data_IF_947341267598
#
_entry.id   IF_947341267598
#
_cell.length_a   1.000
_cell.length_b   1.000
_cell.length_c   1.000
_cell.angle_alpha   90.00
_cell.angle_beta   90.00
_cell.angle_gamma   90.00
#
_symmetry.space_group_name_H-M   'P 1'
#
loop_
_entity.id
_entity.type
_entity.pdbx_description
1 polymer ?
#
# COMPACT_ATOMS: atom_id res chain seq x y z
N UNK A 1 30.48 17.96 -48.92
CA UNK A 1 28.98 18.07 -48.13
C UNK A 1 28.53 17.23 -47.31
N UNK A 2 29.24 17.29 -45.80
CA UNK A 2 28.63 17.84 -44.47
C UNK A 2 27.96 17.50 -44.04
N UNK A 3 28.92 16.42 -43.65
CA UNK A 3 28.29 15.65 -42.05
C UNK A 3 28.54 15.96 -40.63
N UNK A 4 28.62 17.65 -40.33
CA UNK A 4 29.21 18.16 -39.27
C UNK A 4 27.55 18.96 -38.73
N UNK A 5 26.64 19.53 -39.89
CA UNK A 5 25.51 19.39 -39.05
C UNK A 5 24.42 18.87 -38.28
N UNK A 6 24.71 17.94 -38.03
CA UNK A 6 23.44 16.92 -37.47
C UNK A 6 23.46 16.55 -36.04
N UNK A 7 24.96 17.36 -35.37
CA UNK A 7 25.30 16.56 -34.19
C UNK A 7 24.66 17.89 -32.89
N UNK A 8 24.35 19.27 -33.57
CA UNK A 8 25.20 19.85 -32.45
C UNK A 8 23.32 20.44 -32.39
N UNK A 9 22.51 19.38 -32.81
CA UNK A 9 20.89 19.80 -32.63
C UNK A 9 20.65 19.12 -31.80
N UNK A 10 20.82 18.11 -31.27
CA UNK A 10 20.39 17.08 -31.07
C UNK A 10 20.30 17.41 -28.79
N UNK A 11 21.70 18.07 -28.74
CA UNK A 11 22.18 18.20 -27.39
C UNK A 11 21.61 19.55 -26.80
N UNK A 12 20.85 20.22 -27.38
CA UNK A 12 20.24 21.52 -26.97
C UNK A 12 18.87 21.43 -26.87
N UNK A 13 18.30 20.32 -27.92
CA UNK A 13 16.74 19.82 -27.46
C UNK A 13 16.19 19.15 -26.51
N UNK A 14 17.58 17.77 -25.85
CA UNK A 14 17.67 17.11 -24.84
C UNK A 14 17.62 18.18 -23.46
N UNK A 15 18.90 18.93 -23.28
CA UNK A 15 18.93 20.15 -22.46
C UNK A 15 17.51 20.99 -22.05
N UNK A 16 17.12 21.08 -23.25
CA UNK A 16 15.94 21.81 -22.98
C UNK A 16 15.05 21.46 -22.46
N UNK A 17 14.48 20.02 -23.00
CA UNK A 17 13.42 19.09 -22.98
C UNK A 17 13.31 18.71 -21.10
N UNK A 18 14.62 18.52 -20.62
CA UNK A 18 14.99 18.27 -19.13
C UNK A 18 14.65 19.17 -18.32
N UNK A 19 15.14 20.38 -18.89
CA UNK A 19 14.57 21.67 -17.84
C UNK A 19 13.20 21.91 -17.59
N UNK A 20 12.66 21.54 -18.93
CA UNK A 20 11.36 22.03 -19.22
C UNK A 20 10.66 21.01 -18.36
N UNK A 21 10.91 19.56 -18.22
CA UNK A 21 10.55 18.72 -17.64
C UNK A 21 10.39 18.57 -15.94
N UNK A 22 11.82 19.28 -15.59
CA UNK A 22 12.52 19.96 -14.06
C UNK A 22 11.38 21.21 -13.74
N UNK A 23 11.41 22.11 -14.68
CA UNK A 23 10.68 23.41 -14.39
C UNK A 23 9.12 22.88 -14.25
N UNK A 24 8.78 21.89 -14.96
CA UNK A 24 7.07 21.69 -14.93
C UNK A 24 6.78 20.45 -13.71
N UNK A 25 7.55 19.74 -13.17
CA UNK A 25 7.41 19.07 -12.19
C UNK A 25 7.31 19.07 -10.92
N UNK A 26 8.51 20.64 -10.31
CA UNK A 26 8.11 20.93 -9.50
C UNK A 26 7.34 22.09 -9.06
N UNK A 27 6.11 23.03 -9.51
CA UNK A 27 5.06 23.14 -9.38
C UNK A 27 4.11 21.83 -8.88
N UNK A 28 4.13 20.83 -9.65
CA UNK A 28 2.98 20.06 -9.18
C UNK A 28 3.00 18.82 -7.45
N UNK A 29 4.88 19.13 -7.31
CA UNK A 29 4.99 18.88 -5.99
C UNK A 29 4.52 19.52 -5.03
N UNK A 30 4.41 21.41 -5.07
CA UNK A 30 4.12 22.03 -4.41
C UNK A 30 2.74 22.61 -3.93
N UNK A 31 1.97 22.22 -5.02
CA UNK A 31 0.30 22.41 -5.03
C UNK A 31 -0.53 21.82 -3.98
N UNK A 32 0.44 20.77 -3.35
CA UNK A 32 -0.74 20.16 -2.43
C UNK A 32 0.00 19.78 -1.06
N UNK A 33 0.41 21.31 -0.71
CA UNK A 33 0.90 21.67 0.62
C UNK A 33 -0.16 22.99 0.87
N UNK A 34 -0.53 23.61 0.64
CA UNK A 34 -1.98 24.52 0.96
C UNK A 34 -3.33 23.77 0.45
N UNK A 35 -3.39 22.49 1.67
CA UNK A 35 -4.98 22.57 2.33
C UNK A 35 -5.22 22.06 3.90
N UNK A 36 -4.12 23.06 4.56
CA UNK A 36 -4.52 23.08 5.61
C UNK A 36 -5.53 23.95 5.99
N UNK A 37 -6.68 23.27 5.97
CA UNK A 37 -7.92 24.13 6.59
C UNK A 37 -7.97 24.53 7.83
N UNK A 38 -7.88 26.12 7.81
CA UNK A 38 -8.12 26.60 8.94
C UNK A 38 -8.54 26.10 10.32
N UNK A 39 -8.82 26.23 11.45
CA UNK A 39 -9.70 25.99 12.26
C UNK A 39 -10.61 26.84 12.66
N UNK A 40 -11.77 25.85 12.21
CA UNK A 40 -13.12 26.90 13.02
C UNK A 40 -13.25 27.34 14.16
N UNK A 41 -13.30 28.83 14.32
CA UNK A 41 -13.30 28.67 15.93
C UNK A 41 -14.83 28.42 16.40
N UNK A 42 -15.59 27.49 15.95
CA UNK A 42 -17.20 27.77 16.21
C UNK A 42 -17.56 26.61 15.35
N UNK A 43 -16.55 25.13 15.32
CA UNK A 43 -17.40 24.03 14.34
C UNK A 43 -16.84 23.26 15.86
N UNK A 44 -18.48 21.61 15.99
CA UNK A 44 -18.64 21.03 16.79
C UNK A 44 -18.53 19.91 15.73
N UNK A 45 -16.96 19.42 15.81
CA UNK A 45 -16.60 18.19 15.19
C UNK A 45 -16.85 16.77 16.05
N UNK A 46 -17.93 16.49 16.54
CA UNK A 46 -17.95 14.80 16.98
C UNK A 46 -17.92 13.91 15.13
N UNK A 47 -17.63 13.21 15.46
CA UNK A 47 -16.99 12.30 14.47
C UNK A 47 -15.92 12.13 13.44
N UNK A 48 -14.78 12.78 13.79
CA UNK A 48 -13.62 12.28 12.82
C UNK A 48 -12.77 10.67 13.94
N UNK A 49 -13.45 9.79 13.37
CA UNK A 49 -12.99 8.49 14.03
C UNK A 49 -11.66 8.50 13.93
N UNK A 50 -10.55 8.85 15.30
CA UNK A 50 -9.62 9.05 15.32
C UNK A 50 -8.90 7.89 15.08
N UNK A 51 -8.38 6.95 14.24
CA UNK A 51 -7.63 6.07 14.17
C UNK A 51 -6.19 6.34 15.22
N UNK A 52 -6.30 5.52 16.14
CA UNK A 52 -5.18 5.55 17.17
C UNK A 52 -3.69 5.68 16.28
N UNK A 53 -3.51 6.84 16.52
CA UNK A 53 -1.62 7.02 15.83
C UNK A 53 -1.23 6.57 17.12
N UNK A 54 -0.92 4.94 17.35
CA UNK A 54 0.06 4.21 17.81
C UNK A 54 1.59 4.17 17.50
N UNK A 55 2.18 4.83 18.11
CA UNK A 55 3.83 4.76 17.98
C UNK A 55 4.19 3.42 17.64
N UNK A 56 3.65 2.61 17.14
CA UNK A 56 4.09 1.18 16.78
C UNK A 56 4.67 1.07 15.09
N UNK A 57 5.77 0.93 14.89
CA UNK A 57 6.48 0.02 13.40
C UNK A 57 5.28 -0.23 13.02
N UNK A 58 4.82 0.40 11.57
CA UNK A 58 3.72 -0.43 10.78
C UNK A 58 4.60 -1.48 9.80
N UNK A 59 4.34 -2.45 9.82
CA UNK A 59 4.23 -3.61 8.95
C UNK A 59 3.73 -3.88 7.96
N UNK A 60 4.19 -3.41 6.76
CA UNK A 60 3.05 -3.70 5.54
C UNK A 60 3.88 -4.93 5.28
N UNK A 61 2.81 -5.58 4.48
CA UNK A 61 3.15 -7.04 3.53
C UNK A 61 2.10 -6.59 2.48
N UNK A 62 2.84 -7.62 1.24
CA UNK A 62 2.28 -7.57 -0.07
C UNK A 62 1.61 -8.83 0.15
N UNK A 63 0.47 -9.70 -0.28
CA UNK A 63 0.09 -10.71 -0.30
C UNK A 63 0.14 -11.04 -1.79
N UNK A 64 0.57 -12.03 -2.10
CA UNK A 64 0.45 -12.64 -3.79
C UNK A 64 0.02 -14.19 -3.77
N UNK A 65 -0.36 -14.26 -5.37
CA UNK A 65 -0.50 -16.16 -5.07
C UNK A 65 0.92 -16.06 -6.39
N UNK A 66 1.38 -17.53 -5.21
CA UNK A 66 2.31 -18.67 -5.60
C UNK A 66 2.15 -19.59 -5.18
N UNK A 67 2.36 -20.98 -6.21
CA UNK A 67 2.50 -22.01 -5.83
C UNK A 67 1.01 -23.05 -5.08
N UNK A 68 0.41 -22.25 -5.82
CA UNK A 68 -1.04 -22.64 -5.44
C UNK A 68 -1.53 -21.88 -3.92
N UNK A 69 -0.87 -20.86 -3.17
CA UNK A 69 -1.54 -20.38 -2.32
C UNK A 69 -0.81 -18.98 -1.93
N UNK A 70 -1.14 -18.52 -0.54
CA UNK A 70 -0.59 -17.09 -0.61
C UNK A 70 0.91 -17.27 -0.32
N UNK A 71 1.36 -15.89 -0.90
CA UNK A 71 3.10 -15.79 -0.56
C UNK A 71 3.23 -14.32 -0.29
N UNK A 72 4.11 -13.80 1.24
CA UNK A 72 4.16 -14.93 2.09
C UNK A 72 3.44 -15.80 2.83
N UNK A 73 3.03 -16.94 3.27
CA UNK A 73 2.51 -17.68 3.85
C UNK A 73 2.49 -17.81 5.70
N UNK A 74 3.56 -16.93 5.96
CA UNK A 74 4.44 -16.93 7.15
C UNK A 74 4.46 -15.54 7.37
N UNK A 75 3.50 -14.84 8.30
CA UNK A 75 3.93 -13.71 8.32
C UNK A 75 4.76 -12.97 9.86
N UNK A 76 5.80 -13.17 10.46
CA UNK A 76 6.66 -12.54 11.57
C UNK A 76 6.27 -11.29 11.96
N UNK A 77 6.11 -11.27 13.04
CA UNK A 77 5.85 -9.57 13.31
C UNK A 77 6.26 -9.34 14.84
N UNK A 78 6.06 -8.10 15.28
CA UNK A 78 6.16 -8.15 16.62
C UNK A 78 5.11 -7.37 17.04
N UNK A 79 5.29 -8.29 18.90
CA UNK A 79 3.81 -7.70 19.63
C UNK A 79 3.72 -6.04 19.82
N UNK A 80 2.89 -5.35 19.51
CA UNK A 80 2.29 -3.89 19.81
C UNK A 80 1.94 -3.42 18.26
N UNK A 81 2.73 -4.20 17.36
CA UNK A 81 3.07 -4.02 15.94
C UNK A 81 1.57 -3.57 15.00
N UNK A 82 1.46 -2.57 14.31
CA UNK A 82 0.78 -2.38 13.05
C UNK A 82 0.64 -3.36 11.82
N UNK A 83 0.22 -4.17 11.20
CA UNK A 83 -0.12 -4.91 10.49
C UNK A 83 -0.55 -4.44 9.39
N UNK A 84 -0.21 -4.18 8.14
CA UNK A 84 -0.69 -3.64 6.86
C UNK A 84 -0.74 -4.33 5.47
N UNK A 85 -1.54 -5.29 5.91
CA UNK A 85 -1.67 -6.79 4.80
C UNK A 85 -2.44 -6.10 3.05
N UNK A 86 -1.51 -5.81 2.36
CA UNK A 86 -2.07 -5.25 0.99
C UNK A 86 -1.87 -6.44 -0.29
N UNK A 87 -3.42 -6.48 -0.78
CA UNK A 87 -3.56 -7.52 -1.82
C UNK A 87 -2.68 -7.36 -3.06
N UNK A 88 -1.98 -7.85 -3.64
CA UNK A 88 -0.87 -7.40 -4.93
C UNK A 88 -2.61 -8.11 -5.96
N UNK A 89 -3.18 -7.30 -6.51
CA UNK A 89 -4.41 -7.47 -7.73
C UNK A 89 -3.62 -6.71 -9.11
N UNK A 90 -2.45 -6.89 -9.48
CA UNK A 90 -1.93 -6.24 -10.53
C UNK A 90 -0.75 -6.84 -11.50
N UNK A 91 0.20 -7.49 -10.34
CA UNK A 91 1.30 -8.03 -11.09
C UNK A 91 0.90 -9.35 -11.57
N UNK A 92 1.74 -10.54 -11.69
CA UNK A 92 1.75 -11.80 -12.32
C UNK A 92 1.73 -12.63 -11.35
N UNK A 93 1.80 -12.38 -10.11
CA UNK A 93 1.58 -12.78 -9.24
C UNK A 93 -0.01 -12.08 -8.02
N UNK A 94 -0.56 -11.78 -8.88
CA UNK A 94 -1.96 -11.55 -8.02
C UNK A 94 -2.73 -12.51 -7.42
N UNK A 95 -3.31 -12.02 -6.35
CA UNK A 95 -4.58 -12.96 -5.89
C UNK A 95 -5.92 -13.58 -6.65
N UNK A 96 -6.29 -14.21 -7.17
CA UNK A 96 -7.20 -14.80 -8.39
C UNK A 96 -8.01 -15.67 -7.35
N UNK A 97 -9.28 -15.77 -8.03
CA UNK A 97 -10.67 -16.44 -7.26
C UNK A 97 -10.50 -16.41 -6.00
N UNK A 98 -10.68 -17.57 -5.18
CA UNK A 98 -10.96 -17.48 -3.75
C UNK A 98 -10.07 -16.28 -2.70
N UNK A 99 -8.94 -16.62 -3.55
CA UNK A 99 -7.45 -15.82 -2.60
C UNK A 99 -8.09 -14.11 -2.68
N UNK A 100 -8.79 -13.84 -3.58
CA UNK A 100 -9.01 -12.12 -3.12
C UNK A 100 -10.71 -12.00 -1.83
N UNK A 101 -10.51 -13.05 -1.43
CA UNK A 101 -11.61 -12.85 -0.09
C UNK A 101 -10.86 -13.88 0.78
N UNK A 102 -10.19 -12.50 1.40
CA UNK A 102 -9.84 -13.10 2.98
C UNK A 102 -10.14 -12.98 4.10
N UNK A 103 -9.79 -14.19 4.73
CA UNK A 103 -10.33 -14.32 5.95
C UNK A 103 -9.45 -14.40 7.37
N UNK A 104 -9.66 -13.80 8.05
CA UNK A 104 -9.04 -14.11 9.60
C UNK A 104 -10.14 -13.64 11.04
N UNK A 105 -10.37 -15.21 11.14
CA UNK A 105 -11.65 -15.52 11.61
C UNK A 105 -11.41 -14.69 13.87
N UNK A 106 -10.21 -14.61 14.02
CA UNK A 106 -9.68 -14.30 15.27
C UNK A 106 -9.83 -12.80 15.36
N UNK A 107 -9.48 -11.95 14.32
CA UNK A 107 -9.92 -10.97 14.57
C UNK A 107 -11.36 -10.40 13.35
N UNK A 108 -12.44 -11.78 13.37
CA UNK A 108 -13.54 -11.02 13.22
C UNK A 108 -13.40 -10.48 11.43
N UNK A 109 -12.26 -10.69 10.85
CA UNK A 109 -12.35 -10.25 9.53
C UNK A 109 -13.03 -11.34 8.30
N UNK A 110 -13.58 -11.07 7.37
CA UNK A 110 -13.76 -11.64 6.29
C UNK A 110 -14.49 -10.21 5.08
N UNK A 111 -13.39 -10.26 4.21
CA UNK A 111 -13.41 -9.03 3.42
C UNK A 111 -12.87 -9.16 1.83
N UNK A 112 -13.53 -8.94 0.86
CA UNK A 112 -13.37 -8.90 -0.27
C UNK A 112 -12.30 -7.83 -0.77
N UNK A 113 -11.38 -8.46 -1.49
CA UNK A 113 -10.18 -7.72 -1.84
C UNK A 113 -10.04 -7.02 -3.12
N UNK A 114 -10.02 -6.14 -3.49
CA UNK A 114 -10.70 -5.28 -4.90
C UNK A 114 -9.25 -3.65 -5.21
N UNK A 115 -9.35 -3.62 -6.30
CA UNK A 115 -8.78 -2.89 -6.88
C UNK A 115 -8.73 -1.15 -5.95
N UNK A 116 -9.70 -1.18 -5.10
CA UNK A 116 -9.86 -0.12 -4.72
C UNK A 116 -9.95 -0.08 -2.95
N UNK A 117 -9.96 -1.26 -2.37
CA UNK A 117 -9.76 -1.55 -1.53
C UNK A 117 -9.19 -3.08 -1.21
N UNK A 118 -7.84 -2.99 -1.37
CA UNK A 118 -7.22 -4.40 -1.38
C UNK A 118 -6.63 -3.92 -0.07
N UNK A 119 -6.46 -3.75 1.27
CA UNK A 119 -5.50 -3.30 2.53
C UNK A 119 -6.42 -3.28 3.44
N UNK A 120 -6.02 -4.35 3.93
CA UNK A 120 -6.14 -4.79 6.32
C UNK A 120 -5.05 -4.35 7.07
N UNK A 121 -5.48 -3.87 7.51
CA UNK A 121 -4.89 -3.37 9.07
C UNK A 121 -5.19 -3.27 10.29
N UNK A 122 -4.29 -4.45 11.08
CA UNK A 122 -4.90 -4.26 12.79
C UNK A 122 -3.65 -4.36 13.14
N UNK A 123 -3.79 -4.18 14.49
CA UNK A 123 -2.66 -4.08 15.94
C UNK A 123 -2.54 -5.65 16.07
N UNK A 124 -1.17 -5.72 16.41
CA UNK A 124 -0.58 -7.10 16.63
C UNK A 124 -0.67 -7.28 18.26
N UNK A 125 -1.44 -6.72 19.05
CA UNK A 125 -1.70 -6.40 20.33
C UNK A 125 -1.61 -8.32 21.78
N UNK A 126 -1.84 -9.09 20.50
CA UNK A 126 -2.09 -10.81 21.59
C UNK A 126 -0.52 -11.37 20.77
N UNK A 127 0.51 -11.82 21.72
CA UNK A 127 1.06 -12.62 21.28
C UNK A 127 0.50 -14.35 20.81
N UNK A 128 1.26 -15.13 19.99
CA UNK A 128 0.67 -16.15 19.39
C UNK A 128 0.52 -16.04 18.09
N UNK A 129 -0.44 -17.37 17.28
CA UNK A 129 -0.46 -17.24 15.89
C UNK A 129 -1.57 -16.88 15.35
N UNK A 130 -1.89 -16.02 14.22
CA UNK A 130 -3.01 -15.94 13.92
C UNK A 130 -3.55 -15.81 12.49
N UNK A 131 -3.78 -17.55 12.10
CA UNK A 131 -4.44 -18.00 11.11
C UNK A 131 -5.49 -17.07 10.43
N UNK A 132 -4.91 -16.74 8.90
CA UNK A 132 -5.56 -16.45 7.95
C UNK A 132 -6.13 -17.43 6.22
N UNK A 133 -6.99 -17.07 5.94
CA UNK A 133 -7.35 -18.46 4.59
C UNK A 133 -7.74 -17.33 3.63
N UNK A 134 -8.34 -17.81 2.45
CA UNK A 134 -9.18 -17.43 0.97
C UNK A 134 -10.76 -17.85 1.90
N UNK A 135 -11.56 -17.20 0.90
CA UNK A 135 -12.87 -17.37 1.21
C UNK A 135 -13.52 -18.80 0.93
N UNK A 136 -12.69 -19.80 0.12
CA UNK A 136 -12.73 -21.11 0.58
C UNK A 136 -12.58 -22.14 1.35
N UNK A 137 -11.64 -21.59 2.29
CA UNK A 137 -10.88 -21.71 3.67
C UNK A 137 -9.35 -23.00 2.79
N UNK A 138 -8.97 -22.81 1.42
CA UNK A 138 -7.72 -23.77 0.89
C UNK A 138 -6.90 -23.08 1.26
N UNK A 139 -6.67 -21.76 0.66
CA UNK A 139 -5.08 -21.08 0.73
C UNK A 139 -5.41 -20.58 2.08
N UNK A 140 -4.22 -20.87 3.14
CA UNK A 140 -4.11 -20.66 4.13
C UNK A 140 -2.77 -20.29 4.77
N UNK A 141 -2.33 -18.63 5.71
CA UNK A 141 -1.32 -18.37 6.36
C UNK A 141 -1.31 -17.96 7.64
N UNK A 142 -0.40 -17.79 7.86
CA UNK A 142 -0.26 -17.58 9.52
C UNK A 142 0.33 -16.31 9.74
N UNK A 143 0.12 -15.51 10.27
CA UNK A 143 0.82 -14.04 11.08
C UNK A 143 1.07 -14.44 12.98
N UNK A 144 2.43 -14.64 12.63
CA UNK A 144 3.12 -14.79 13.91
C UNK A 144 3.58 -13.62 14.88
N UNK A 145 3.23 -13.50 15.55
CA UNK A 145 3.35 -12.32 16.82
C UNK A 145 4.12 -13.29 18.07
N UNK A 146 5.57 -12.54 18.43
CA UNK A 146 6.22 -12.65 19.35
C UNK A 146 6.94 -11.46 20.11
#
# INVERSE_FOLDING_TARGET
MDRQQITQGVGIVGLAAILLFVLVSLPYAYLNLVSAKAPDPNGNANNAGSAPAGDGAVREVTLQFRDYNYYPNTINVKKGQTVRLVADLQSQYKLIGCYTYLRIPSLGIAKQLTARDNVVEFKADQEGTIPFACGMNMGKGRIVVA
#
